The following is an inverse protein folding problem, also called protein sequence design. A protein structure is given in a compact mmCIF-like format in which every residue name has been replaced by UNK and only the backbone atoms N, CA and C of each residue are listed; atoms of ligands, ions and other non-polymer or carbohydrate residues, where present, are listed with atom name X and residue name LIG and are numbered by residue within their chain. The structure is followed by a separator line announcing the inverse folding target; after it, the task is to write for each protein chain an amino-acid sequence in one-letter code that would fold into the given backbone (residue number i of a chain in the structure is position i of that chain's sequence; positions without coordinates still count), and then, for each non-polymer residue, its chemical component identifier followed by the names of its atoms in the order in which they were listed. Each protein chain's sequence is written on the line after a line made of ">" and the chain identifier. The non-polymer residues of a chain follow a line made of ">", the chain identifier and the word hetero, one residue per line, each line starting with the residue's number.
data_IF_108880789663
#
_entry.id   IF_108880789663
#
_cell.length_a   1.000
_cell.length_b   1.000
_cell.length_c   1.000
_cell.angle_alpha   90.00
_cell.angle_beta   90.00
_cell.angle_gamma   90.00
#
_symmetry.space_group_name_H-M   'P 1'
#
loop_
_entity.id
_entity.type
_entity.pdbx_description
1 polymer ?
#
# COMPACT_ATOMS: atom_id res chain seq x y z
N UNK A 1 22.92 -28.91 50.68
CA UNK A 1 22.94 -28.88 52.20
C UNK A 1 21.36 -28.09 51.98
N UNK A 2 20.50 -28.28 52.79
CA UNK A 2 19.80 -29.26 53.27
C UNK A 2 18.68 -29.68 53.38
N UNK A 3 18.34 -30.93 53.70
CA UNK A 3 16.99 -32.12 53.37
C UNK A 3 16.19 -31.88 54.23
N UNK A 4 14.86 -31.33 54.37
CA UNK A 4 14.17 -31.65 55.55
C UNK A 4 12.28 -32.25 55.01
N UNK A 5 12.36 -33.79 55.07
CA UNK A 5 11.06 -34.15 55.32
C UNK A 5 10.36 -34.08 56.27
N UNK A 6 9.05 -34.04 56.20
CA UNK A 6 8.17 -34.22 57.16
C UNK A 6 6.97 -35.16 56.82
N UNK A 7 6.73 -36.35 57.32
CA UNK A 7 5.86 -37.94 56.69
C UNK A 7 4.31 -37.25 57.75
N UNK A 8 3.54 -37.88 57.12
CA UNK A 8 2.43 -38.68 57.68
C UNK A 8 1.05 -37.91 58.20
N UNK A 9 -0.39 -38.52 57.19
CA UNK A 9 -1.00 -38.18 57.90
C UNK A 9 -2.48 -38.99 57.04
N UNK A 10 -2.65 -40.38 57.12
CA UNK A 10 -3.58 -41.39 56.68
C UNK A 10 -4.32 -41.28 57.28
N UNK A 11 -5.69 -40.44 56.59
CA UNK A 11 -7.11 -40.54 57.44
C UNK A 11 -7.80 -41.50 55.88
N UNK A 12 -7.99 -42.61 56.39
CA UNK A 12 -9.04 -43.18 55.81
C UNK A 12 -10.65 -42.89 56.62
N UNK A 13 -11.78 -41.96 55.83
CA UNK A 13 -12.75 -42.02 55.68
C UNK A 13 -13.88 -42.60 54.68
N UNK A 14 -14.68 -44.02 54.86
CA UNK A 14 -15.00 -44.54 54.23
C UNK A 14 -16.70 -43.97 54.15
N UNK A 15 -16.80 -43.30 53.10
CA UNK A 15 -18.11 -43.03 52.97
C UNK A 15 -18.99 -43.69 51.81
N UNK A 16 -20.21 -44.49 52.48
CA UNK A 16 -21.01 -45.17 51.87
C UNK A 16 -21.83 -44.32 50.94
N UNK A 17 -21.74 -45.36 49.84
CA UNK A 17 -22.79 -45.29 48.36
C UNK A 17 -23.47 -44.39 48.48
N UNK A 18 -23.63 -43.70 47.07
CA UNK A 18 -25.30 -43.20 46.86
C UNK A 18 -25.20 -43.33 45.32
N UNK A 19 -26.03 -44.40 45.33
CA UNK A 19 -26.06 -44.85 43.70
C UNK A 19 -26.84 -43.76 43.14
N UNK A 20 -26.42 -42.54 42.82
CA UNK A 20 -27.21 -41.90 42.01
C UNK A 20 -27.35 -42.73 40.76
N UNK A 21 -28.85 -42.64 40.21
CA UNK A 21 -29.61 -42.82 38.36
C UNK A 21 -29.35 -42.28 37.74
N UNK A 22 -27.95 -42.62 37.11
CA UNK A 22 -28.02 -41.82 35.71
C UNK A 22 -29.75 -42.27 35.04
N UNK A 23 -30.20 -41.48 34.88
CA UNK A 23 -31.36 -41.55 33.84
C UNK A 23 -30.52 -41.35 32.96
N UNK A 24 -30.26 -42.06 31.90
CA UNK A 24 -29.70 -42.48 30.78
C UNK A 24 -30.48 -41.33 29.56
N UNK A 25 -30.06 -40.26 29.31
CA UNK A 25 -30.26 -39.32 28.46
C UNK A 25 -30.06 -40.45 27.36
N UNK A 26 -30.73 -39.98 26.38
CA UNK A 26 -30.37 -41.09 25.02
C UNK A 26 -29.10 -40.21 24.52
N UNK A 27 -27.98 -40.42 24.12
CA UNK A 27 -26.43 -40.10 23.62
C UNK A 27 -27.73 -39.67 22.23
N UNK A 28 -27.60 -38.32 21.94
CA UNK A 28 -27.72 -37.80 20.92
C UNK A 28 -27.47 -38.39 19.02
N UNK A 29 -28.49 -38.13 18.49
CA UNK A 29 -28.26 -38.84 17.30
C UNK A 29 -26.96 -38.06 16.62
N UNK A 30 -27.15 -38.96 15.03
CA UNK A 30 -25.75 -38.45 14.32
C UNK A 30 -26.49 -37.04 13.47
N UNK A 31 -27.55 -36.89 13.92
CA UNK A 31 -28.52 -35.96 12.81
C UNK A 31 -29.10 -35.04 13.69
N UNK A 32 -29.36 -35.27 15.34
CA UNK A 32 -29.68 -33.99 16.18
C UNK A 32 -27.85 -33.48 16.51
N UNK A 33 -26.96 -33.89 16.38
CA UNK A 33 -25.74 -33.84 16.35
C UNK A 33 -25.67 -32.76 15.34
N UNK A 34 -25.51 -33.10 14.24
CA UNK A 34 -25.52 -32.41 12.75
C UNK A 34 -26.33 -31.05 12.78
N UNK A 35 -27.70 -31.01 13.66
CA UNK A 35 -28.48 -29.79 13.73
C UNK A 35 -28.24 -28.77 14.45
N UNK A 36 -27.40 -29.52 15.87
CA UNK A 36 -27.23 -28.46 16.95
C UNK A 36 -25.52 -27.73 16.54
N UNK A 37 -24.81 -28.71 15.91
CA UNK A 37 -23.76 -27.68 15.26
C UNK A 37 -24.21 -26.90 14.03
N UNK A 38 -25.12 -27.09 13.37
CA UNK A 38 -25.83 -26.55 11.97
C UNK A 38 -26.12 -24.88 12.65
N UNK A 39 -27.01 -25.40 14.06
CA UNK A 39 -27.37 -24.08 14.87
C UNK A 39 -26.52 -23.05 15.46
N UNK A 40 -25.02 -23.45 15.73
CA UNK A 40 -24.09 -23.25 16.06
C UNK A 40 -23.24 -22.24 15.39
N UNK A 41 -22.91 -22.95 14.03
CA UNK A 41 -22.12 -22.01 12.78
C UNK A 41 -23.18 -21.07 12.51
N UNK A 42 -24.57 -21.25 12.64
CA UNK A 42 -25.14 -19.71 12.37
C UNK A 42 -25.30 -18.80 13.25
N UNK A 43 -25.46 -19.10 14.57
CA UNK A 43 -25.42 -17.98 15.55
C UNK A 43 -23.72 -17.31 15.71
N UNK A 44 -22.85 -18.50 15.21
CA UNK A 44 -21.36 -18.32 15.14
C UNK A 44 -20.56 -16.96 14.05
N UNK A 45 -21.02 -17.43 12.79
CA UNK A 45 -21.18 -16.43 11.92
C UNK A 45 -21.93 -15.22 11.59
N UNK A 46 -23.25 -15.20 12.12
CA UNK A 46 -24.00 -13.63 12.58
C UNK A 46 -23.20 -13.25 13.27
N UNK A 47 -22.75 -13.84 14.83
CA UNK A 47 -21.85 -12.61 15.35
C UNK A 47 -20.68 -11.86 14.31
N UNK A 48 -19.68 -13.12 13.33
CA UNK A 48 -19.33 -12.34 12.58
C UNK A 48 -19.44 -11.49 11.11
N UNK A 49 -20.97 -11.46 11.03
CA UNK A 49 -21.17 -10.96 10.10
C UNK A 49 -21.84 -9.46 10.64
N UNK A 50 -22.38 -9.04 12.08
CA UNK A 50 -22.45 -8.18 12.33
C UNK A 50 -20.87 -7.45 13.13
N UNK A 51 -19.91 -7.86 13.06
CA UNK A 51 -18.33 -7.49 13.29
C UNK A 51 -18.10 -7.24 12.05
N UNK A 52 -18.41 -7.96 11.21
CA UNK A 52 -17.83 -7.37 9.36
C UNK A 52 -18.84 -5.63 9.18
N UNK A 53 -19.83 -5.92 9.48
CA UNK A 53 -21.44 -4.88 9.30
C UNK A 53 -20.65 -3.25 10.03
N UNK A 54 -20.16 -3.53 11.69
CA UNK A 54 -19.15 -2.87 12.43
C UNK A 54 -18.34 -1.85 11.75
N UNK A 55 -17.16 -3.05 11.27
CA UNK A 55 -16.09 -2.47 10.45
C UNK A 55 -16.47 -1.49 9.06
N UNK A 56 -17.35 -1.90 8.39
CA UNK A 56 -17.64 -1.16 7.28
C UNK A 56 -18.28 -0.11 7.48
N UNK A 57 -19.08 0.55 8.75
CA UNK A 57 -19.16 1.50 9.11
C UNK A 57 -17.97 2.51 9.55
N UNK A 58 -17.06 1.72 10.47
CA UNK A 58 -15.78 2.39 11.02
C UNK A 58 -14.90 2.29 9.69
N UNK A 59 -15.39 2.21 8.83
CA UNK A 59 -14.31 2.59 7.11
C UNK A 59 -13.19 1.95 6.99
N UNK A 60 -13.16 0.64 7.79
CA UNK A 60 -12.18 -0.16 8.04
C UNK A 60 -12.44 -1.51 7.04
N UNK A 61 -12.49 -1.33 5.61
CA UNK A 61 -12.72 -2.37 4.77
C UNK A 61 -11.73 -3.30 4.57
N UNK A 62 -10.42 -2.82 4.73
CA UNK A 62 -9.75 -4.30 4.71
C UNK A 62 -10.09 -5.23 6.17
N UNK A 63 -9.93 -4.82 7.12
CA UNK A 63 -10.47 -5.83 8.17
C UNK A 63 -11.89 -6.32 7.88
N UNK A 64 -12.56 -5.82 7.09
CA UNK A 64 -13.71 -6.65 6.90
C UNK A 64 -13.95 -7.54 6.01
N UNK A 65 -12.92 -7.13 5.09
CA UNK A 65 -12.51 -8.22 3.84
C UNK A 65 -11.84 -9.51 4.79
N UNK A 66 -11.27 -9.40 6.07
CA UNK A 66 -10.85 -10.62 6.65
C UNK A 66 -11.63 -11.70 7.39
N UNK A 67 -12.69 -10.66 7.82
CA UNK A 67 -13.85 -11.33 8.39
C UNK A 67 -14.82 -12.05 7.31
N UNK A 68 -15.06 -11.34 6.29
CA UNK A 68 -16.05 -11.99 5.60
C UNK A 68 -15.02 -13.20 4.89
N UNK A 69 -13.92 -13.53 4.73
CA UNK A 69 -13.16 -14.57 4.13
C UNK A 69 -13.64 -15.59 5.25
N UNK A 70 -13.20 -15.34 6.28
CA UNK A 70 -13.66 -15.88 7.45
C UNK A 70 -14.87 -17.07 7.85
N UNK A 71 -15.61 -15.95 7.40
CA UNK A 71 -17.19 -16.76 7.47
C UNK A 71 -17.51 -17.47 6.38
N UNK A 72 -16.88 -17.10 4.67
CA UNK A 72 -16.77 -18.14 4.10
C UNK A 72 -16.33 -19.21 4.19
N UNK A 73 -15.01 -19.52 4.74
CA UNK A 73 -14.34 -20.34 5.11
C UNK A 73 -14.82 -21.11 6.24
N UNK A 74 -15.46 -20.86 7.54
CA UNK A 74 -15.47 -21.56 8.16
C UNK A 74 -16.91 -22.21 8.57
N UNK A 75 -17.64 -21.25 8.47
CA UNK A 75 -19.18 -21.21 7.82
C UNK A 75 -19.99 -20.94 6.63
N UNK A 76 -19.80 -21.74 5.29
CA UNK A 76 -19.77 -22.03 3.75
C UNK A 76 -21.11 -22.16 3.69
N UNK A 77 -21.75 -22.77 4.89
CA UNK A 77 -23.53 -23.59 4.76
C UNK A 77 -24.29 -22.23 5.46
N UNK A 78 -23.90 -21.57 5.93
CA UNK A 78 -24.92 -20.12 6.67
C UNK A 78 -25.39 -18.83 5.70
N UNK A 79 -26.65 -18.33 6.81
CA UNK A 79 -27.12 -17.10 5.64
C UNK A 79 -26.14 -15.81 5.79
N UNK A 80 -25.19 -16.20 6.88
CA UNK A 80 -24.13 -14.90 6.53
C UNK A 80 -23.35 -15.25 5.46
N UNK A 81 -22.67 -16.12 5.49
CA UNK A 81 -22.03 -17.11 4.43
C UNK A 81 -22.24 -16.30 2.97
N UNK A 82 -23.98 -17.02 2.17
CA UNK A 82 -24.55 -16.36 1.19
C UNK A 82 -24.27 -15.18 0.91
N UNK A 83 -25.01 -14.01 1.77
CA UNK A 83 -24.57 -12.80 2.04
C UNK A 83 -22.77 -12.41 1.84
N UNK A 84 -22.18 -12.69 2.10
CA UNK A 84 -20.60 -12.38 2.04
C UNK A 84 -20.30 -13.33 -0.05
N UNK A 85 -20.80 -14.43 -0.37
CA UNK A 85 -20.49 -14.93 -1.49
C UNK A 85 -20.69 -13.59 -2.76
N UNK A 86 -21.60 -12.24 -2.36
CA UNK A 86 -22.43 -11.60 -3.41
C UNK A 86 -21.50 -10.58 -2.79
N UNK A 87 -21.07 -10.33 -1.77
CA UNK A 87 -20.59 -9.21 -1.24
C UNK A 87 -19.26 -8.48 -1.63
N UNK A 88 -18.73 -9.84 -0.93
CA UNK A 88 -16.81 -9.68 -0.59
C UNK A 88 -15.98 -10.19 -1.77
N UNK A 89 -15.86 -10.19 -2.84
CA UNK A 89 -15.69 -9.77 -4.46
C UNK A 89 -15.78 -8.00 -4.47
N UNK A 90 -16.52 -7.82 -4.49
CA UNK A 90 -16.63 -6.27 -4.95
C UNK A 90 -16.25 -5.40 -3.87
N UNK A 91 -16.57 -5.76 -2.54
CA UNK A 91 -16.02 -4.89 -1.44
C UNK A 91 -13.42 -5.01 -1.56
N UNK A 92 -13.83 -6.41 -1.74
CA UNK A 92 -11.53 -6.60 -2.48
C UNK A 92 -11.55 -5.69 -3.24
N UNK A 93 -12.05 -5.82 -4.56
CA UNK A 93 -12.02 -5.01 -5.59
C UNK A 93 -11.88 -3.71 -4.96
N UNK A 94 -12.60 -2.71 -4.63
CA UNK A 94 -12.60 -1.96 -3.93
C UNK A 94 -11.56 -1.65 -2.68
N UNK A 95 -11.50 -2.11 -1.97
CA UNK A 95 -10.17 -2.36 -1.02
C UNK A 95 -9.13 -2.03 -1.53
N UNK A 96 -9.14 -2.91 -2.51
CA UNK A 96 -7.43 -3.27 -3.35
C UNK A 96 -7.09 -1.70 -4.31
N UNK A 97 -8.23 -1.18 -4.75
CA UNK A 97 -8.17 -0.04 -5.66
C UNK A 97 -7.63 0.97 -4.51
N UNK A 98 -8.07 0.99 -3.58
CA UNK A 98 -8.07 1.89 -2.27
C UNK A 98 -6.70 1.61 -1.80
N UNK A 99 -6.07 0.84 -1.69
CA UNK A 99 -4.88 0.71 -1.38
C UNK A 99 -3.77 0.53 -2.22
N UNK A 100 -4.07 0.49 -3.50
CA UNK A 100 -3.32 0.62 -4.64
C UNK A 100 -3.31 2.55 -4.61
N UNK A 101 -4.07 3.31 -4.69
CA UNK A 101 -4.40 4.55 -4.56
C UNK A 101 -3.56 5.46 -3.00
N UNK A 102 -3.47 4.55 -2.04
CA UNK A 102 -2.69 4.80 -1.13
C UNK A 102 -0.83 4.35 -1.43
N UNK A 103 -0.60 3.48 -1.91
CA UNK A 103 0.40 3.22 -2.12
C UNK A 103 1.35 4.45 -3.11
N UNK A 104 0.45 4.63 -4.54
CA UNK A 104 1.24 5.44 -5.13
C UNK A 104 1.05 6.85 -4.80
N UNK A 105 0.21 7.24 -3.76
CA UNK A 105 0.39 8.79 -3.51
C UNK A 105 1.51 8.26 -2.43
N UNK A 106 1.92 7.49 -1.81
CA UNK A 106 3.10 7.48 -0.91
C UNK A 106 4.09 7.61 -1.81
N UNK A 107 3.92 7.29 -2.83
CA UNK A 107 5.79 6.96 -3.45
C UNK A 107 5.81 9.05 -3.87
N UNK A 108 5.28 9.33 -3.40
CA UNK A 108 5.21 11.10 -4.13
C UNK A 108 5.74 11.84 -2.70
N UNK A 109 6.95 12.75 -2.68
CA UNK A 109 7.40 13.39 -1.67
C UNK A 109 7.24 14.64 -1.90
N UNK A 110 6.55 15.30 -1.15
CA UNK A 110 6.07 16.83 -1.17
C UNK A 110 7.19 17.72 0.17
N UNK A 111 7.61 18.45 -0.51
CA UNK A 111 8.61 19.46 0.32
C UNK A 111 8.15 21.20 0.15
N UNK A 112 8.35 21.76 0.71
CA UNK A 112 8.49 23.49 1.15
C UNK A 112 9.79 23.44 1.83
N UNK A 113 11.08 24.19 0.96
CA UNK A 113 12.38 24.24 2.10
C UNK A 113 12.95 25.92 1.49
N UNK A 114 14.19 26.45 2.39
CA UNK A 114 14.63 27.58 2.05
C UNK A 114 15.73 26.83 0.67
N UNK A 115 16.03 27.44 0.30
CA UNK A 115 17.23 27.34 -1.11
C UNK A 115 17.70 28.57 -1.16
N UNK A 116 19.13 28.70 -1.62
CA UNK A 116 19.47 29.65 -2.35
C UNK A 116 18.59 30.81 -3.05
N UNK A 117 18.69 31.82 -3.11
CA UNK A 117 17.65 33.11 -3.73
C UNK A 117 16.30 32.76 -3.39
N UNK A 118 16.10 32.17 -2.39
CA UNK A 118 14.42 32.06 -1.77
C UNK A 118 13.99 30.95 -1.43
N UNK A 119 13.15 30.46 -1.40
CA UNK A 119 12.29 29.28 -1.58
C UNK A 119 12.15 28.51 -2.57
N UNK A 120 12.22 27.44 -2.07
CA UNK A 120 11.47 25.97 -3.38
C UNK A 120 10.15 25.01 -3.09
N UNK A 121 9.49 24.68 -3.52
CA UNK A 121 8.49 23.54 -3.37
C UNK A 121 8.73 22.94 -4.74
N UNK A 122 9.12 21.55 -3.90
CA UNK A 122 9.23 20.33 -4.66
C UNK A 122 8.54 19.09 -4.59
N UNK A 123 7.96 18.41 -5.47
CA UNK A 123 7.32 16.59 -5.50
C UNK A 123 8.36 16.35 -6.54
N UNK A 124 8.90 14.86 -5.47
CA UNK A 124 9.96 14.16 -5.67
C UNK A 124 9.31 12.98 -6.05
N UNK A 125 9.57 12.39 -7.16
CA UNK A 125 9.45 10.63 -7.21
C UNK A 125 10.39 9.59 -7.44
N UNK A 126 10.83 8.73 -6.92
CA UNK A 126 11.80 7.79 -7.42
C UNK A 126 11.40 6.69 -8.61
N UNK A 127 12.31 6.53 -9.56
CA UNK A 127 12.32 5.23 -9.84
C UNK A 127 12.07 3.98 -9.51
N UNK A 128 11.02 3.17 -9.92
CA UNK A 128 10.41 1.91 -9.89
C UNK A 128 11.14 0.87 -10.29
N UNK A 129 12.09 1.22 -11.83
CA UNK A 129 12.84 0.53 -12.41
C UNK A 129 13.57 1.41 -12.96
N UNK A 130 14.91 0.48 -13.21
CA UNK A 130 15.25 -0.66 -13.00
C UNK A 130 16.09 -0.17 -11.09
N UNK A 131 16.29 -1.27 -10.58
CA UNK A 131 15.89 -1.30 -9.12
C UNK A 131 17.86 -0.87 -8.63
N UNK A 132 18.66 -1.27 -9.96
CA UNK A 132 20.24 -0.74 -8.98
C UNK A 132 20.13 0.45 -9.26
N UNK A 133 19.37 1.39 -9.99
CA UNK A 133 19.38 2.71 -9.82
C UNK A 133 18.57 3.82 -9.49
N UNK A 134 19.50 4.88 -8.85
CA UNK A 134 18.17 5.71 -8.00
C UNK A 134 18.21 6.87 -8.40
N UNK A 135 17.57 7.07 -9.33
CA UNK A 135 17.25 8.59 -10.02
C UNK A 135 15.76 9.05 -9.23
N UNK A 136 15.34 10.55 -9.01
CA UNK A 136 14.06 11.10 -8.69
C UNK A 136 14.29 12.16 -9.92
N UNK A 137 12.74 11.69 -10.20
CA UNK A 137 12.01 12.80 -11.32
C UNK A 137 11.51 13.59 -10.35
N UNK A 138 11.77 15.16 -10.02
CA UNK A 138 11.78 16.29 -9.40
C UNK A 138 11.11 17.29 -10.37
N UNK A 139 10.08 17.97 -9.85
CA UNK A 139 9.45 18.98 -10.23
C UNK A 139 9.21 19.86 -9.06
N UNK A 140 9.99 21.31 -9.43
CA UNK A 140 10.61 22.16 -8.45
C UNK A 140 9.37 23.76 -8.69
N UNK A 141 8.97 24.26 -8.12
CA UNK A 141 8.86 25.87 -8.01
C UNK A 141 9.76 26.24 -7.20
N UNK A 142 10.30 27.73 -7.64
CA UNK A 142 11.39 28.20 -7.08
C UNK A 142 10.75 29.79 -6.94
N UNK A 143 11.04 30.47 -5.96
CA UNK A 143 10.36 31.95 -6.21
C UNK A 143 11.12 33.07 -6.90
N UNK A 144 12.75 32.46 -7.44
CA UNK A 144 13.42 33.51 -8.17
C UNK A 144 13.48 32.76 -9.71
N UNK A 145 13.55 30.95 -9.70
CA UNK A 145 13.90 30.61 -11.31
C UNK A 145 12.85 30.01 -11.36
N UNK A 146 11.38 30.26 -10.81
CA UNK A 146 10.51 29.81 -11.63
C UNK A 146 10.17 28.36 -11.64
N UNK A 147 9.69 27.39 -11.91
CA UNK A 147 9.36 26.24 -12.58
C UNK A 147 10.10 25.01 -13.34
N UNK A 148 10.75 24.26 -12.91
CA UNK A 148 12.01 23.31 -13.35
C UNK A 148 11.11 21.53 -13.25
N UNK A 149 11.45 21.05 -14.43
CA UNK A 149 11.72 19.86 -14.86
C UNK A 149 12.78 18.58 -14.54
N UNK A 150 13.35 18.34 -13.91
CA UNK A 150 14.40 17.34 -13.73
C UNK A 150 14.96 15.58 -13.65
N UNK A 151 15.34 15.28 -13.90
CA UNK A 151 16.06 13.97 -13.39
C UNK A 151 17.07 14.66 -12.65
N UNK A 152 17.07 13.62 -11.15
CA UNK A 152 18.22 13.38 -10.63
C UNK A 152 18.91 12.10 -10.13
N UNK A 153 20.23 11.77 -10.61
CA UNK A 153 20.52 10.61 -10.34
C UNK A 153 21.03 10.44 -8.97
N UNK A 154 20.61 10.04 -8.20
CA UNK A 154 21.02 9.74 -6.95
C UNK A 154 22.38 8.57 -6.74
N UNK A 155 23.32 8.80 -6.39
CA UNK A 155 24.93 8.01 -6.16
C UNK A 155 25.38 7.81 -7.36
N UNK A 156 24.95 8.38 -8.56
CA UNK A 156 25.82 8.25 -10.01
C UNK A 156 26.55 8.99 -10.57
N UNK A 157 27.31 9.04 -11.60
CA UNK A 157 27.95 9.79 -11.74
C UNK A 157 27.12 11.12 -12.90
N UNK A 158 25.85 10.64 -13.08
CA UNK A 158 25.26 11.79 -13.97
C UNK A 158 25.28 11.69 -15.24
N UNK A 159 23.71 12.43 -16.32
CA UNK A 159 23.77 11.60 -17.11
C UNK A 159 24.56 12.46 -18.55
N UNK A 160 24.47 11.50 -19.49
CA UNK A 160 25.25 11.64 -20.97
C UNK A 160 24.21 12.55 -21.68
N UNK A 161 24.67 13.94 -21.86
CA UNK A 161 23.33 14.77 -22.59
C UNK A 161 24.72 15.98 -22.99
N UNK A 162 25.27 15.58 -24.59
CA UNK A 162 26.15 16.83 -24.89
C UNK A 162 25.39 17.72 -25.63
N UNK A 163 25.00 19.17 -24.90
CA UNK A 163 24.81 20.22 -25.21
C UNK A 163 22.97 20.09 -25.00
N UNK A 164 22.41 20.31 -25.67
CA UNK A 164 20.69 19.77 -25.69
C UNK A 164 20.81 18.34 -26.56
N UNK A 165 20.28 17.65 -25.73
CA UNK A 165 19.90 16.32 -26.45
C UNK A 165 18.06 15.81 -26.32
N UNK A 166 17.71 15.26 -27.41
CA UNK A 166 16.29 14.98 -26.78
C UNK A 166 15.71 13.81 -26.12
N UNK A 167 14.55 13.49 -25.86
CA UNK A 167 14.64 12.30 -24.99
C UNK A 167 13.20 12.23 -25.04
N UNK A 168 12.97 11.38 -25.28
CA UNK A 168 11.44 10.55 -25.89
C UNK A 168 10.71 9.86 -24.76
N UNK A 169 9.72 10.64 -23.90
CA UNK A 169 9.21 10.44 -22.69
C UNK A 169 7.87 9.48 -23.21
N UNK A 170 7.60 8.36 -22.37
CA UNK A 170 6.50 7.83 -22.56
C UNK A 170 5.52 8.00 -21.79
N UNK A 171 4.38 8.69 -21.63
CA UNK A 171 3.61 8.57 -20.88
C UNK A 171 2.23 7.63 -21.09
N UNK A 172 2.09 6.77 -20.06
CA UNK A 172 1.32 5.95 -20.66
C UNK A 172 1.22 5.08 -22.09
N UNK A 173 2.79 4.91 -22.21
CA UNK A 173 2.70 4.12 -23.70
C UNK A 173 3.08 5.25 -24.84
N UNK A 174 2.45 6.63 -24.43
CA UNK A 174 2.85 7.60 -25.33
C UNK A 174 4.00 7.98 -25.53
N UNK A 175 4.70 8.16 -26.60
CA UNK A 175 6.08 8.64 -26.90
C UNK A 175 5.54 10.03 -27.12
N UNK A 176 6.25 10.97 -26.54
CA UNK A 176 6.41 13.03 -26.30
C UNK A 176 7.78 13.03 -26.59
N UNK A 177 8.22 13.82 -27.50
CA UNK A 177 9.97 13.86 -27.58
C UNK A 177 10.21 15.70 -26.98
N UNK A 178 11.16 15.54 -25.84
CA UNK A 178 11.21 16.46 -25.09
C UNK A 178 12.41 16.75 -25.11
N UNK A 179 13.18 18.23 -25.34
CA UNK A 179 14.64 18.27 -25.15
C UNK A 179 14.95 18.55 -23.88
N UNK A 180 16.52 18.09 -23.51
CA UNK A 180 17.29 18.31 -22.19
C UNK A 180 18.49 18.67 -21.93
N UNK A 181 18.88 19.41 -21.37
CA UNK A 181 20.15 19.91 -21.10
C UNK A 181 20.65 19.33 -19.70
N UNK A 182 22.18 19.10 -19.28
CA UNK A 182 23.20 18.79 -18.27
C UNK A 182 23.15 20.13 -17.76
N UNK A 183 22.94 20.46 -16.29
CA UNK A 183 23.31 21.91 -16.27
C UNK A 183 25.10 21.85 -15.60
N UNK A 184 25.74 23.08 -16.21
CA UNK A 184 26.92 23.46 -15.66
C UNK A 184 27.65 22.66 -14.04
N UNK A 185 28.74 22.34 -14.20
CA UNK A 185 29.43 22.16 -13.05
C UNK A 185 29.48 20.69 -12.51
N UNK A 186 29.01 19.69 -13.60
CA UNK A 186 28.86 18.49 -13.55
C UNK A 186 27.82 17.42 -12.28
N UNK A 187 27.11 18.54 -12.25
CA UNK A 187 25.78 18.33 -11.20
C UNK A 187 25.09 16.92 -12.25
N UNK A 188 24.97 15.85 -11.31
CA UNK A 188 23.91 14.46 -11.82
C UNK A 188 22.31 14.84 -12.16
N UNK A 189 22.27 15.74 -12.85
CA UNK A 189 20.77 15.94 -13.32
C UNK A 189 20.62 16.12 -14.89
N UNK A 190 19.34 16.15 -15.09
CA UNK A 190 19.06 16.09 -16.66
C UNK A 190 17.63 16.92 -16.30
N UNK A 191 17.89 18.13 -17.02
CA UNK A 191 16.67 19.45 -17.24
C UNK A 191 15.86 19.28 -18.22
N UNK A 192 14.51 19.41 -18.01
CA UNK A 192 14.13 19.19 -19.12
C UNK A 192 13.34 20.46 -19.76
N UNK A 193 13.18 20.80 -21.28
CA UNK A 193 12.16 22.10 -21.49
C UNK A 193 11.12 21.91 -21.77
N UNK A 194 10.24 23.08 -21.84
CA UNK A 194 9.23 23.13 -21.97
C UNK A 194 8.46 22.12 -20.72
N UNK A 195 8.64 22.78 -19.46
CA UNK A 195 8.18 21.57 -18.40
C UNK A 195 6.60 22.05 -17.81
N UNK A 196 6.09 23.04 -18.72
CA UNK A 196 4.34 23.44 -18.75
C UNK A 196 4.07 22.18 -18.99
N UNK A 197 4.43 21.79 -20.42
CA UNK A 197 3.96 20.88 -21.07
C UNK A 197 4.41 19.28 -20.59
N UNK A 198 5.41 19.12 -19.90
CA UNK A 198 5.79 18.03 -18.91
C UNK A 198 4.67 17.95 -17.79
N UNK A 199 4.68 18.66 -17.47
CA UNK A 199 3.57 18.67 -16.09
C UNK A 199 2.30 18.16 -16.33
N UNK A 200 1.63 19.22 -17.26
CA UNK A 200 0.34 18.57 -17.93
C UNK A 200 0.02 17.12 -18.21
N UNK A 201 0.80 16.28 -18.97
CA UNK A 201 1.05 15.22 -19.46
C UNK A 201 1.30 14.38 -18.27
N UNK A 202 1.91 14.38 -17.51
CA UNK A 202 2.03 14.16 -15.88
C UNK A 202 1.31 13.96 -14.86
N UNK A 203 0.39 14.88 -15.02
CA UNK A 203 -0.57 15.00 -14.05
C UNK A 203 -2.01 14.18 -14.42
N UNK A 204 -1.60 13.59 -15.86
CA UNK A 204 -2.58 13.05 -16.73
C UNK A 204 -2.35 10.87 -16.51
N UNK A 205 -0.95 11.03 -16.18
CA UNK A 205 0.04 9.57 -16.30
C UNK A 205 -0.37 8.95 -15.20
N UNK A 206 -0.06 7.76 -15.47
CA UNK A 206 -0.32 6.68 -14.47
C UNK A 206 1.10 5.89 -14.39
N UNK A 207 1.91 6.28 -15.48
CA UNK A 207 3.60 5.89 -15.86
C UNK A 207 4.11 6.37 -16.84
N UNK A 208 5.47 6.92 -16.24
CA UNK A 208 6.27 7.51 -17.06
C UNK A 208 7.52 6.67 -17.51
N UNK A 209 7.57 6.64 -18.75
CA UNK A 209 9.16 5.82 -18.98
C UNK A 209 10.37 6.94 -19.45
N UNK A 210 11.03 6.81 -19.28
CA UNK A 210 12.16 7.64 -19.96
C UNK A 210 13.47 7.24 -19.88
N UNK A 211 14.25 7.03 -21.15
CA UNK A 211 15.07 6.42 -21.88
C UNK A 211 16.11 7.45 -21.43
N UNK A 212 17.07 6.91 -20.67
CA UNK A 212 18.09 8.23 -20.73
C UNK A 212 19.64 7.24 -20.55
N UNK A 213 20.77 8.15 -20.99
CA UNK A 213 22.41 7.48 -21.08
C UNK A 213 22.88 8.09 -19.19
N UNK A 214 23.27 7.28 -18.48
CA UNK A 214 23.98 7.34 -17.53
C UNK A 214 24.97 7.07 -17.28
N UNK A 215 26.08 7.84 -17.15
CA UNK A 215 28.09 8.07 -17.31
C UNK A 215 27.99 6.50 -16.50
N UNK A 216 28.87 5.67 -17.13
CA UNK A 216 29.45 4.37 -16.60
C UNK A 216 28.22 3.10 -16.70
N UNK A 217 27.25 3.53 -16.76
CA UNK A 217 26.15 2.39 -16.76
C UNK A 217 25.58 2.59 -18.50
N UNK A 218 25.50 3.14 -19.48
CA UNK A 218 25.21 2.92 -20.66
C UNK A 218 23.80 3.71 -20.55
N UNK A 219 23.22 3.10 -21.51
CA UNK A 219 21.24 3.61 -21.56
C UNK A 219 20.69 2.53 -20.85
N UNK A 220 19.73 3.47 -19.90
CA UNK A 220 18.90 2.89 -19.01
C UNK A 220 17.49 3.36 -19.47
N UNK A 221 16.26 2.81 -19.12
CA UNK A 221 15.28 3.09 -19.14
C UNK A 221 14.55 3.43 -17.56
N UNK A 222 14.56 4.18 -17.21
CA UNK A 222 13.97 4.74 -15.51
C UNK A 222 12.00 4.96 -15.84
N UNK A 223 11.90 3.96 -15.20
CA UNK A 223 10.20 4.06 -15.28
C UNK A 223 9.83 4.59 -13.72
N UNK A 224 8.86 5.51 -13.93
CA UNK A 224 7.80 6.03 -12.47
C UNK A 224 6.60 5.56 -12.40
N UNK A 225 6.02 5.47 -11.13
CA UNK A 225 4.39 4.92 -11.35
C UNK A 225 3.84 6.44 -10.57
N UNK A 226 3.32 7.26 -11.93
CA UNK A 226 2.96 8.69 -11.54
C UNK A 226 1.62 8.68 -10.79
N UNK A 227 0.89 7.80 -11.09
CA UNK A 227 -0.62 8.26 -10.64
C UNK A 227 -1.07 8.28 -9.32
N UNK A 228 0.04 8.78 -8.11
CA UNK A 228 -0.48 9.30 -7.19
C UNK A 228 -0.40 10.63 -7.06
N UNK A 229 0.33 11.46 -7.81
CA UNK A 229 0.98 12.70 -7.91
C UNK A 229 -0.30 13.72 -7.50
N UNK A 230 -0.58 14.43 -6.69
CA UNK A 230 -1.57 15.44 -6.32
C UNK A 230 -0.93 16.98 -6.79
N UNK A 231 -1.23 17.84 -7.21
CA UNK A 231 -0.57 18.89 -7.72
C UNK A 231 -1.45 20.01 -6.63
N UNK A 232 -2.36 19.77 -5.53
CA UNK A 232 -2.57 20.69 -4.29
C UNK A 232 -1.19 20.24 -3.26
N UNK A 233 -0.78 19.37 -3.23
CA UNK A 233 0.41 19.00 -2.11
C UNK A 233 1.73 19.76 -2.70
N UNK A 234 1.61 20.05 -4.17
CA UNK A 234 2.78 20.69 -4.48
C UNK A 234 2.29 22.52 -4.43
N UNK A 235 2.74 22.86 -3.37
CA UNK A 235 2.72 23.96 -3.09
C UNK A 235 2.66 25.13 -4.18
N UNK A 236 1.84 25.85 -4.66
CA UNK A 236 2.58 27.48 -5.36
C UNK A 236 3.30 28.11 -4.33
N UNK A 237 4.20 28.93 -4.68
CA UNK A 237 5.01 29.86 -3.84
C UNK A 237 4.28 31.40 -4.36
N UNK A 238 4.54 32.26 -3.46
CA UNK A 238 3.82 33.59 -3.86
C UNK A 238 5.38 34.09 -4.39
N UNK A 239 4.56 34.99 -5.53
CA UNK A 239 6.05 35.96 -6.24
C UNK A 239 6.58 36.81 -4.79
N UNK A 240 7.56 37.10 -4.64
CA UNK A 240 8.04 38.30 -3.68
C UNK A 240 7.99 39.51 -4.59
#
# INVERSE_FOLDING_TARGET
>A
MSMSSIRHGLAMVAVAGLLAACSGQPSPTPAQQAAAQQKANEAASQQKLDLFRKLMKMHQPQLAVQIGEEILDKYPHTAAAREMTDTLPKLKAKAAAQAEKTRLANLWLYQVSPMAGGTQSTATIRNSEPHDIKANLILRRHTEWGTSVYLYADQEKGFVCRGECKVDVQFDGKVHAFHAVTPDGGRPALMFRHQKDFIQLLEKAAKITIPVTIQGKGRQTLVYETGGFNPDKWKPLGKK
#
